data_IF_688155966003
#
_entry.id   IF_688155966003
#
_cell.length_a   1.000
_cell.length_b   1.000
_cell.length_c   1.000
_cell.angle_alpha   90.00
_cell.angle_beta   90.00
_cell.angle_gamma   90.00
#
_symmetry.space_group_name_H-M   'P 1'
#
loop_
_entity.id
_entity.type
_entity.pdbx_description
1 polymer ?
#
# COMPACT_ATOMS: atom_id res chain seq x y z
N UNK A 1 14.24 -9.80 18.47
CA UNK A 1 15.09 -9.00 17.89
C UNK A 1 14.02 -7.77 17.24
N UNK A 2 14.55 -6.60 18.34
CA UNK A 2 13.59 -5.49 18.26
C UNK A 2 13.95 -4.39 17.13
N UNK A 3 13.08 -4.37 16.30
CA UNK A 3 13.25 -3.59 14.84
C UNK A 3 12.51 -2.34 14.90
N UNK A 4 12.85 -1.30 14.49
CA UNK A 4 12.17 0.22 14.22
C UNK A 4 12.13 0.18 13.02
N UNK A 5 10.33 0.61 12.60
CA UNK A 5 10.30 1.07 11.33
C UNK A 5 10.13 2.80 11.14
N UNK A 6 10.44 3.05 10.40
CA UNK A 6 10.58 4.33 10.07
C UNK A 6 9.76 4.59 7.94
N UNK A 7 8.84 5.37 8.32
CA UNK A 7 8.17 5.32 7.05
C UNK A 7 7.68 7.14 6.98
N UNK A 8 7.79 7.30 6.05
CA UNK A 8 8.03 8.77 5.42
C UNK A 8 7.86 9.02 3.35
N UNK A 9 7.54 8.28 3.03
CA UNK A 9 7.33 8.05 1.35
C UNK A 9 6.50 8.89 0.43
N UNK A 10 5.38 9.32 1.29
CA UNK A 10 4.80 10.46 0.56
C UNK A 10 4.07 10.97 1.94
N UNK A 11 2.51 11.27 2.50
CA UNK A 11 1.67 11.97 3.02
C UNK A 11 1.80 11.38 4.52
N UNK A 12 2.26 9.97 4.73
CA UNK A 12 2.27 9.78 5.68
C UNK A 12 3.56 9.28 6.79
N UNK A 13 3.69 10.21 8.06
CA UNK A 13 4.61 9.57 8.79
C UNK A 13 4.69 8.82 9.78
N UNK A 14 5.42 7.42 9.36
CA UNK A 14 4.94 6.41 10.68
C UNK A 14 6.03 5.69 10.92
N UNK A 15 6.17 5.08 12.68
CA UNK A 15 7.03 4.52 13.17
C UNK A 15 6.28 3.48 14.24
N UNK A 16 7.24 2.56 13.79
CA UNK A 16 6.56 1.54 14.62
C UNK A 16 7.54 0.67 14.95
N UNK A 17 7.39 -0.11 16.14
CA UNK A 17 8.91 -1.18 16.78
C UNK A 17 7.60 -2.27 16.87
N UNK A 18 8.44 -3.45 16.04
CA UNK A 18 8.18 -5.03 15.76
C UNK A 18 9.71 -5.96 16.53
N UNK A 19 8.96 -6.87 17.54
CA UNK A 19 9.71 -7.78 17.64
C UNK A 19 9.36 -8.92 17.08
N UNK A 20 10.63 -10.04 16.52
CA UNK A 20 10.30 -11.08 15.84
C UNK A 20 9.79 -12.28 16.87
N UNK A 21 9.69 -11.85 17.87
CA UNK A 21 9.21 -13.21 19.35
C UNK A 21 7.59 -12.84 19.48
N UNK A 22 7.49 -11.10 19.84
CA UNK A 22 6.52 -10.72 20.12
C UNK A 22 5.72 -9.99 19.56
N UNK A 23 5.71 -9.91 18.13
CA UNK A 23 5.03 -9.10 17.28
C UNK A 23 4.95 -7.51 16.96
N UNK A 24 4.10 -6.79 16.74
CA UNK A 24 4.08 -5.40 16.80
C UNK A 24 3.50 -5.28 18.28
N UNK A 25 4.71 -4.36 18.77
CA UNK A 25 4.71 -3.61 20.38
C UNK A 25 3.90 -2.36 20.40
N UNK A 26 4.35 -1.65 19.03
CA UNK A 26 3.83 -0.38 19.01
C UNK A 26 3.24 0.55 18.17
N UNK A 27 3.16 1.01 17.40
CA UNK A 27 3.00 1.80 15.88
C UNK A 27 2.12 3.22 16.22
N UNK A 28 2.84 4.53 15.98
CA UNK A 28 2.22 5.46 15.75
C UNK A 28 2.53 6.66 14.49
N UNK A 29 1.54 6.83 14.29
CA UNK A 29 0.60 7.31 12.69
C UNK A 29 0.57 8.98 12.59
N UNK A 30 1.37 9.55 11.80
CA UNK A 30 0.56 11.21 11.52
C UNK A 30 0.28 11.16 10.11
N UNK A 31 -0.85 11.29 9.73
CA UNK A 31 -1.61 11.39 8.35
C UNK A 31 -1.39 13.39 7.79
N UNK A 32 -1.04 13.75 7.24
CA UNK A 32 -0.92 14.79 6.78
C UNK A 32 -1.78 15.45 5.11
N UNK A 33 -3.30 14.67 5.12
CA UNK A 33 -4.23 14.63 4.42
C UNK A 33 -4.95 15.94 4.49
N UNK A 34 -5.18 15.90 5.90
CA UNK A 34 -5.86 17.67 5.93
C UNK A 34 -4.81 18.37 5.94
N UNK A 35 -3.54 18.90 5.91
CA UNK A 35 -2.77 20.02 5.38
C UNK A 35 -3.07 19.86 4.10
N UNK A 36 -2.95 18.68 2.62
CA UNK A 36 -2.91 18.79 1.58
C UNK A 36 -4.35 18.53 0.94
N UNK A 37 -5.61 18.68 1.82
CA UNK A 37 -6.86 18.50 1.30
C UNK A 37 -7.37 20.09 0.73
N UNK A 38 -6.72 21.02 1.07
CA UNK A 38 -6.75 22.61 0.51
C UNK A 38 -6.37 23.01 -0.77
N UNK A 39 -5.04 21.53 -1.13
CA UNK A 39 -4.41 22.12 -2.21
C UNK A 39 -4.76 20.98 -3.41
N UNK A 40 -5.65 20.27 -3.05
CA UNK A 40 -6.05 18.76 -4.02
C UNK A 40 -5.76 17.79 -4.32
N UNK A 41 -4.60 17.43 -3.44
CA UNK A 41 -3.33 16.47 -3.47
C UNK A 41 -2.22 16.96 -2.75
N UNK A 42 -1.17 15.76 -2.56
CA UNK A 42 0.39 16.00 -1.80
C UNK A 42 1.02 17.06 -2.74
N UNK A 43 1.41 17.88 -2.12
CA UNK A 43 2.44 19.11 -2.23
C UNK A 43 3.94 18.16 -1.40
N UNK A 44 4.81 18.08 -2.39
CA UNK A 44 6.24 16.93 -1.91
C UNK A 44 7.29 18.04 -1.03
N UNK A 45 7.39 19.45 -1.32
CA UNK A 45 8.19 19.80 0.07
C UNK A 45 7.23 20.19 0.98
N UNK A 46 5.65 20.49 1.14
CA UNK A 46 5.20 20.72 2.74
C UNK A 46 5.19 19.07 3.35
N UNK A 47 4.90 18.13 2.20
CA UNK A 47 5.37 16.89 2.79
C UNK A 47 6.56 16.60 3.81
N UNK A 48 7.32 16.68 3.10
CA UNK A 48 8.88 17.04 3.24
C UNK A 48 9.26 17.64 4.58
N UNK A 49 8.68 18.80 4.72
CA UNK A 49 8.83 19.48 5.72
C UNK A 49 8.01 19.34 7.45
N UNK A 50 6.66 19.02 6.88
CA UNK A 50 6.45 18.02 8.07
C UNK A 50 6.85 16.76 8.44
N UNK A 51 7.12 15.91 7.95
CA UNK A 51 7.57 14.54 8.17
C UNK A 51 9.03 15.05 9.04
N UNK A 52 9.76 16.37 9.29
CA UNK A 52 10.61 16.95 10.21
C UNK A 52 10.40 16.95 11.07
N UNK A 53 9.24 17.38 11.34
CA UNK A 53 8.80 17.62 12.43
C UNK A 53 8.07 16.88 13.66
N UNK A 54 7.27 16.30 12.11
CA UNK A 54 6.74 14.94 12.99
C UNK A 54 7.39 13.66 13.52
N UNK A 55 8.52 13.56 12.66
CA UNK A 55 9.36 12.11 13.22
C UNK A 55 10.04 11.90 14.72
N UNK A 56 10.60 12.64 15.19
CA UNK A 56 10.90 12.90 16.87
C UNK A 56 9.69 12.38 17.38
N UNK A 57 9.01 13.53 17.69
CA UNK A 57 8.09 12.87 18.34
C UNK A 57 6.72 11.86 18.36
N UNK A 58 6.94 11.46 16.95
CA UNK A 58 6.66 9.65 17.04
C UNK A 58 7.05 9.10 17.28
N UNK A 59 8.58 8.89 17.22
CA UNK A 59 9.64 8.22 17.83
C UNK A 59 9.48 7.98 19.48
N UNK A 60 9.40 9.75 19.88
CA UNK A 60 9.17 9.09 21.60
C UNK A 60 8.13 8.41 21.71
N UNK A 61 7.01 8.99 21.02
CA UNK A 61 5.26 8.10 21.39
C UNK A 61 5.82 6.39 21.26
N UNK A 62 5.84 6.15 20.00
CA UNK A 62 6.56 4.80 19.89
C UNK A 62 7.08 4.07 20.93
N UNK A 63 7.97 4.70 21.38
CA UNK A 63 9.11 4.17 22.43
C UNK A 63 8.14 4.02 23.82
N UNK A 64 7.65 5.04 23.93
CA UNK A 64 6.65 5.36 25.24
C UNK A 64 5.59 4.16 25.81
N UNK A 65 4.53 4.03 24.02
CA UNK A 65 3.59 3.12 24.54
C UNK A 65 4.28 1.47 24.03
N UNK A 66 5.24 1.48 23.36
CA UNK A 66 6.03 -0.29 23.53
C UNK A 66 6.69 0.03 24.82
N UNK A 67 7.13 0.66 25.45
CA UNK A 67 7.70 0.60 27.26
C UNK A 67 9.18 -0.14 26.97
N UNK A 68 9.82 0.32 26.09
CA UNK A 68 10.86 0.01 25.52
C UNK A 68 11.75 1.14 25.82
N UNK A 69 13.32 1.01 25.94
CA UNK A 69 14.05 2.34 25.58
C UNK A 69 15.12 2.25 24.59
N UNK A 70 15.33 3.68 23.83
CA UNK A 70 15.75 3.09 22.27
C UNK A 70 17.05 2.89 22.49
N UNK A 71 17.47 2.27 23.19
CA UNK A 71 18.78 1.55 23.11
C UNK A 71 18.61 -0.16 23.18
N UNK A 72 17.35 -0.53 22.81
CA UNK A 72 17.06 -2.02 23.05
C UNK A 72 16.63 -2.16 21.86
N UNK A 73 17.05 -1.18 21.18
CA UNK A 73 16.18 -1.48 19.38
C UNK A 73 17.34 -1.76 18.82
N UNK A 74 17.50 -3.31 17.94
CA UNK A 74 17.89 -3.96 17.47
C UNK A 74 18.85 -3.93 16.31
N UNK A 75 17.60 -2.84 15.64
CA UNK A 75 17.99 -3.00 13.97
C UNK A 75 17.13 -1.75 13.34
N UNK A 76 17.45 -0.49 12.66
CA UNK A 76 16.25 0.27 12.04
C UNK A 76 16.30 0.14 10.83
N UNK A 77 14.80 -0.10 10.33
CA UNK A 77 14.35 -0.04 8.94
C UNK A 77 13.64 1.03 8.96
N UNK A 78 13.73 1.61 7.38
CA UNK A 78 13.54 2.25 7.09
C UNK A 78 12.99 2.39 5.61
N UNK A 79 12.17 3.58 4.84
CA UNK A 79 11.66 3.13 3.65
C UNK A 79 12.70 4.08 2.57
N UNK A 80 13.28 3.29 2.29
CA UNK A 80 14.42 3.70 0.66
C UNK A 80 13.54 4.09 -0.22
N UNK A 81 12.49 3.91 -0.69
CA UNK A 81 12.27 4.45 -1.86
C UNK A 81 10.60 2.97 -2.50
N UNK A 82 10.05 3.00 -3.49
CA UNK A 82 9.77 4.23 -4.23
C UNK A 82 8.89 5.10 -3.45
N UNK A 83 8.91 6.71 -4.05
CA UNK A 83 8.38 7.41 -2.95
C UNK A 83 8.63 8.90 -3.51
N UNK A 84 8.11 9.76 -2.74
CA UNK A 84 8.63 11.40 -2.70
C UNK A 84 10.14 11.51 -2.38
N UNK A 85 11.25 12.36 -3.22
CA UNK A 85 12.66 12.32 -3.09
C UNK A 85 12.65 12.97 -1.71
N UNK A 86 12.48 14.57 -1.35
CA UNK A 86 12.63 15.17 -0.41
C UNK A 86 11.56 14.36 1.13
N UNK A 87 10.65 13.87 0.68
CA UNK A 87 10.30 12.69 2.10
C UNK A 87 10.86 11.35 2.33
N UNK A 88 11.31 11.03 1.25
CA UNK A 88 12.03 9.59 1.54
C UNK A 88 13.51 10.24 2.24
N UNK A 89 14.04 11.28 1.79
CA UNK A 89 15.28 11.87 2.48
C UNK A 89 15.16 12.52 3.81
N UNK A 90 14.02 12.79 4.48
CA UNK A 90 13.98 12.62 5.55
C UNK A 90 13.86 11.61 6.56
N UNK A 91 12.90 10.43 6.25
CA UNK A 91 12.92 9.05 7.29
C UNK A 91 14.59 8.59 7.04
N UNK A 92 14.81 8.94 5.91
CA UNK A 92 16.58 7.98 5.89
C UNK A 92 17.62 8.55 6.64
N UNK A 93 17.15 9.92 6.48
CA UNK A 93 17.98 10.88 7.74
C UNK A 93 17.96 10.32 9.08
N UNK A 94 16.72 10.64 9.49
CA UNK A 94 16.17 9.83 10.85
C UNK A 94 16.75 8.70 11.39
N UNK A 95 16.75 7.65 10.26
CA UNK A 95 16.82 6.33 10.52
C UNK A 95 18.54 6.45 10.43
N UNK A 96 19.04 7.03 9.64
CA UNK A 96 20.65 6.64 9.62
C UNK A 96 21.08 7.40 11.01
N UNK A 97 20.55 8.74 11.27
CA UNK A 97 21.15 9.45 12.34
C UNK A 97 20.41 8.60 13.55
N UNK A 98 19.79 8.13 13.78
CA UNK A 98 19.45 7.46 15.05
C UNK A 98 20.34 6.35 14.99
N UNK A 99 20.29 5.45 14.04
CA UNK A 99 21.52 4.42 14.20
C UNK A 99 23.30 4.55 14.00
N UNK A 100 23.48 5.38 13.96
CA UNK A 100 25.01 6.23 14.45
C UNK A 100 24.98 6.80 15.98
N UNK A 101 23.89 7.56 16.05
CA UNK A 101 23.83 7.85 17.38
C UNK A 101 23.31 6.83 18.82
N UNK A 102 22.70 5.37 18.27
CA UNK A 102 22.88 4.28 19.03
C UNK A 102 23.71 3.31 18.80
N UNK A 103 24.48 3.14 17.88
CA UNK A 103 25.25 2.38 17.31
C UNK A 103 24.83 1.25 16.79
N UNK A 104 23.68 1.49 16.07
CA UNK A 104 23.00 0.28 15.69
C UNK A 104 22.58 0.39 13.88
N UNK A 105 22.06 -1.03 13.38
CA UNK A 105 22.43 -1.41 12.33
C UNK A 105 21.31 -0.88 11.47
N UNK A 106 21.38 -0.13 10.39
CA UNK A 106 20.22 0.25 9.33
C UNK A 106 20.45 -0.51 8.09
N UNK A 107 18.65 -0.50 7.55
CA UNK A 107 18.40 -1.22 6.34
C UNK A 107 17.22 -0.31 5.56
N UNK A 108 17.55 0.13 4.43
CA UNK A 108 16.75 0.43 3.30
C UNK A 108 15.82 -0.59 2.80
N UNK A 109 14.10 -0.32 2.86
CA UNK A 109 13.08 -1.41 2.42
C UNK A 109 12.68 -0.84 1.46
N UNK A 110 11.99 -1.68 0.10
CA UNK A 110 11.10 -1.28 -0.54
C UNK A 110 9.99 -1.01 -0.11
N UNK A 111 9.23 0.06 0.03
CA UNK A 111 8.01 0.57 -0.07
C UNK A 111 7.26 -0.36 -0.17
N UNK A 112 6.86 -0.92 -1.36
CA UNK A 112 5.93 -1.88 -2.06
C UNK A 112 6.18 -2.98 -1.25
N UNK A 113 7.50 -4.35 -0.85
CA UNK A 113 7.38 -4.86 -0.18
C UNK A 113 6.79 -4.81 1.37
N UNK A 114 7.08 -3.53 1.83
CA UNK A 114 6.18 -3.32 2.71
C UNK A 114 4.46 -3.69 2.97
N UNK A 115 4.36 -2.75 1.66
CA UNK A 115 2.65 -3.29 1.58
C UNK A 115 2.12 -4.78 1.00
N UNK A 116 3.30 -5.20 0.47
CA UNK A 116 2.79 -7.02 0.10
C UNK A 116 3.06 -7.76 1.34
N UNK A 117 3.67 -7.70 2.62
CA UNK A 117 4.19 -8.31 3.55
C UNK A 117 3.32 -7.83 4.55
N UNK A 118 2.76 -6.58 4.71
CA UNK A 118 1.43 -6.21 5.86
C UNK A 118 0.53 -7.05 6.07
N UNK A 119 -0.11 -8.34 5.19
CA UNK A 119 -1.12 -8.54 5.69
C UNK A 119 -0.72 -10.48 6.66
N UNK A 120 0.86 -10.67 6.41
CA UNK A 120 1.72 -11.35 7.17
C UNK A 120 1.20 -11.11 8.59
N UNK A 121 0.88 -9.62 9.12
CA UNK A 121 0.92 -8.82 10.44
C UNK A 121 -0.54 -9.45 10.93
N UNK A 122 -1.42 -10.04 10.09
CA UNK A 122 -3.11 -10.42 10.57
C UNK A 122 -3.23 -11.21 11.51
N UNK A 123 -3.84 -11.76 12.19
CA UNK A 123 -4.04 -13.02 13.03
C UNK A 123 -3.87 -14.13 12.51
N UNK A 124 -4.53 -14.22 11.01
CA UNK A 124 -4.73 -15.25 10.16
C UNK A 124 -3.91 -14.74 8.85
N UNK A 125 -2.30 -15.23 8.99
CA UNK A 125 -1.85 -14.66 8.03
C UNK A 125 -1.62 -15.57 7.14
N UNK A 126 -1.74 -14.97 5.03
CA UNK A 126 -1.79 -15.96 4.34
C UNK A 126 -0.15 -17.02 4.18
N UNK A 127 -0.10 -18.41 3.79
CA UNK A 127 1.13 -18.43 3.34
C UNK A 127 1.54 -18.49 1.97
N UNK A 128 2.82 -18.67 2.00
CA UNK A 128 3.54 -18.41 0.67
C UNK A 128 3.14 -19.88 -0.16
N UNK A 129 3.04 -19.79 -1.39
CA UNK A 129 3.37 -18.63 -2.38
C UNK A 129 1.70 -18.18 -2.27
N UNK A 130 1.14 -17.15 -2.57
CA UNK A 130 0.05 -16.32 -3.09
C UNK A 130 0.12 -15.29 -4.42
N UNK A 131 -1.00 -15.03 -4.94
CA UNK A 131 -1.03 -13.78 -5.32
C UNK A 131 -1.15 -12.56 -4.87
N UNK A 132 -0.80 -11.49 -5.26
CA UNK A 132 -0.64 -10.26 -4.44
C UNK A 132 -1.60 -9.48 -5.28
N UNK A 133 -2.27 -8.38 -5.21
CA UNK A 133 -3.06 -7.65 -5.59
C UNK A 133 -2.89 -6.15 -4.89
N UNK A 134 -1.67 -5.58 -5.17
CA UNK A 134 -1.12 -4.07 -4.69
C UNK A 134 -2.03 -3.01 -5.14
N UNK A 135 -2.72 -2.61 -4.79
CA UNK A 135 -3.73 -1.50 -5.02
C UNK A 135 -3.86 -0.19 -4.14
N UNK A 136 -2.69 1.04 -4.65
CA UNK A 136 -2.98 1.98 -4.24
C UNK A 136 -3.25 3.45 -4.32
N UNK A 137 -3.11 4.49 -4.13
CA UNK A 137 -2.56 6.16 -4.78
C UNK A 137 -1.97 6.17 -6.42
N UNK A 138 -0.81 5.20 -6.15
CA UNK A 138 0.52 5.62 -7.66
C UNK A 138 0.66 4.14 -7.70
N UNK A 139 0.07 3.24 -7.56
CA UNK A 139 0.24 1.58 -8.12
C UNK A 139 -1.16 0.69 -7.94
N UNK A 140 -1.12 -0.06 -9.44
CA UNK A 140 -1.57 -1.25 -9.28
C UNK A 140 -1.20 -2.41 -10.31
N UNK A 141 -1.06 -3.35 -9.45
CA UNK A 141 -0.32 -4.65 -9.43
C UNK A 141 -0.43 -5.52 -9.08
N UNK A 142 -0.69 -6.60 -9.95
CA UNK A 142 -0.83 -7.89 -9.94
C UNK A 142 0.50 -8.90 -9.72
N UNK A 143 0.95 -9.62 -8.76
CA UNK A 143 2.28 -10.23 -8.57
C UNK A 143 1.71 -11.89 -7.84
N UNK A 144 2.61 -12.60 -8.60
CA UNK A 144 3.34 -13.81 -7.86
C UNK A 144 4.09 -13.42 -6.21
N UNK A 145 4.18 -14.14 -5.31
CA UNK A 145 4.91 -13.93 -4.32
C UNK A 145 4.73 -15.31 -3.81
N UNK A 146 6.45 -15.57 -4.12
CA UNK A 146 6.39 -16.78 -3.23
C UNK A 146 7.44 -17.14 -2.33
N UNK A 147 8.03 -15.57 -1.52
CA UNK A 147 8.31 -15.24 -0.35
C UNK A 147 9.16 -13.87 -0.10
N UNK A 148 9.81 -13.59 0.83
CA UNK A 148 10.60 -12.13 1.05
C UNK A 148 11.47 -12.06 0.22
N UNK A 149 11.42 -11.16 -1.11
CA UNK A 149 12.08 -10.37 -1.37
C UNK A 149 12.05 -11.46 -3.10
N UNK A 150 10.88 -12.20 -2.77
CA UNK A 150 10.53 -13.27 -4.49
C UNK A 150 9.43 -13.07 -4.93
N UNK A 151 9.31 -11.80 -5.54
CA UNK A 151 8.26 -11.23 -6.47
C UNK A 151 8.03 -11.76 -8.04
N UNK A 152 7.76 -11.95 -8.40
CA UNK A 152 6.94 -12.14 -10.03
C UNK A 152 5.82 -10.87 -10.59
N UNK A 153 6.25 -9.89 -11.30
CA UNK A 153 5.13 -9.25 -11.92
C UNK A 153 4.41 -10.13 -13.00
N UNK A 154 2.73 -9.91 -12.90
CA UNK A 154 2.13 -10.63 -13.60
C UNK A 154 1.65 -9.59 -14.78
N UNK A 155 1.28 -8.68 -13.92
CA UNK A 155 0.10 -7.21 -14.66
C UNK A 155 0.27 -6.28 -14.20
N UNK A 156 0.37 -5.23 -14.12
CA UNK A 156 0.24 -4.06 -13.80
C UNK A 156 -0.17 -2.98 -14.74
N UNK A 157 -0.89 -1.83 -13.91
CA UNK A 157 -1.17 -0.29 -14.71
C UNK A 157 -0.17 -0.28 -15.62
N UNK A 158 -1.17 0.26 -17.03
CA UNK A 158 0.02 1.03 -18.33
C UNK A 158 -0.02 2.38 -18.12
N UNK A 159 -1.89 2.84 -17.52
CA UNK A 159 -1.49 4.07 -17.48
C UNK A 159 -1.90 4.95 -16.10
N UNK A 160 -2.92 5.30 -15.26
CA UNK A 160 -3.24 5.82 -14.02
C UNK A 160 -3.65 4.64 -13.22
N UNK A 161 -3.12 4.38 -11.98
CA UNK A 161 -3.38 3.52 -10.86
C UNK A 161 -4.81 3.64 -10.60
N UNK A 162 -5.54 2.66 -9.90
CA UNK A 162 -6.97 3.01 -9.88
C UNK A 162 -7.25 3.68 -8.75
N UNK A 163 -6.31 3.80 -7.70
CA UNK A 163 -6.08 5.02 -6.46
C UNK A 163 -6.50 6.28 -6.95
N UNK A 164 -5.59 6.32 -7.61
CA UNK A 164 -5.39 7.70 -8.82
C UNK A 164 -6.43 7.71 -9.38
N UNK A 165 -7.39 7.16 -10.02
CA UNK A 165 -8.42 6.79 -11.07
C UNK A 165 -9.85 7.50 -10.28
N UNK A 166 -9.76 7.17 -9.20
CA UNK A 166 -10.89 6.85 -7.53
C UNK A 166 -10.67 8.89 -7.39
N UNK A 167 -9.66 9.52 -7.29
CA UNK A 167 -9.09 10.48 -6.68
C UNK A 167 -9.49 11.53 -8.33
N UNK A 168 -9.01 11.28 -8.93
CA UNK A 168 -9.28 11.92 -10.33
C UNK A 168 -10.90 12.29 -10.69
N UNK A 169 -11.18 11.04 -10.31
CA UNK A 169 -13.37 10.77 -10.84
C UNK A 169 -13.51 11.84 -9.71
N UNK A 170 -13.64 11.43 -8.33
CA UNK A 170 -13.85 12.45 -7.17
C UNK A 170 -14.04 14.00 -7.39
N UNK A 171 -12.62 14.62 -7.98
CA UNK A 171 -12.66 15.94 -8.32
C UNK A 171 -13.28 15.99 -9.08
N UNK A 172 -13.79 15.33 -10.22
CA UNK A 172 -14.98 15.60 -11.01
C UNK A 172 -16.05 15.98 -10.85
N UNK A 173 -16.32 15.11 -10.25
CA UNK A 173 -17.44 15.22 -8.98
C UNK A 173 -17.71 16.21 -8.00
N UNK A 174 -16.78 16.80 -7.60
CA UNK A 174 -16.65 18.10 -6.98
C UNK A 174 -16.18 17.15 -5.42
N UNK A 175 -16.18 16.14 -5.10
CA UNK A 175 -16.14 15.48 -3.84
C UNK A 175 -15.37 15.51 -2.89
N UNK A 176 -14.31 16.09 -3.10
CA UNK A 176 -13.07 16.82 -2.50
C UNK A 176 -12.01 15.96 -2.58
N UNK A 177 -10.61 16.09 -1.39
CA UNK A 177 -9.64 14.85 -1.53
C UNK A 177 -9.80 14.53 0.16
N UNK A 178 -9.09 13.02 0.86
CA UNK A 178 -8.98 11.85 -0.26
C UNK A 178 -10.38 12.13 -1.11
N UNK A 179 -10.47 11.90 -2.58
CA UNK A 179 -11.69 10.98 -3.54
C UNK A 179 -11.87 9.39 -3.46
N UNK A 180 -11.11 8.61 -3.15
CA UNK A 180 -11.42 7.16 -2.92
C UNK A 180 -12.21 7.00 -1.94
N UNK A 181 -12.31 7.06 -0.84
CA UNK A 181 -13.37 7.31 0.26
C UNK A 181 -14.89 8.02 0.13
N UNK A 182 -14.93 9.08 -0.56
CA UNK A 182 -15.93 10.13 -0.80
C UNK A 182 -16.40 9.33 -2.23
N UNK A 183 -16.07 9.24 -3.24
CA UNK A 183 -16.70 8.42 -4.12
C UNK A 183 -17.10 7.37 -4.33
N UNK A 184 -16.75 6.53 -3.18
CA UNK A 184 -17.07 4.80 -2.72
C UNK A 184 -18.81 5.03 -1.86
N UNK A 185 -18.42 5.88 -0.75
CA UNK A 185 -19.52 6.01 0.15
C UNK A 185 -20.92 6.93 -0.77
N UNK A 186 -20.41 7.62 -1.72
CA UNK A 186 -21.58 8.16 -2.93
C UNK A 186 -22.03 6.98 -3.68
N UNK A 187 -21.41 6.43 -3.97
CA UNK A 187 -21.82 5.21 -5.41
C UNK A 187 -22.64 4.23 -4.30
N UNK A 188 -22.68 4.29 -3.07
CA UNK A 188 -23.46 3.29 -2.24
C UNK A 188 -25.30 3.79 -2.71
N UNK A 189 -25.72 4.68 -2.86
CA UNK A 189 -26.93 5.23 -2.96
C UNK A 189 -27.20 5.45 -4.99
N UNK A 190 -26.47 5.15 -5.66
CA UNK A 190 -26.63 5.45 -7.12
C UNK A 190 -27.08 3.90 -7.42
N UNK A 191 -27.66 4.39 -8.39
CA UNK A 191 -28.70 3.71 -9.61
C UNK A 191 -27.70 2.49 -10.40
N UNK A 192 -27.21 1.25 -10.03
CA UNK A 192 -26.44 0.52 -11.13
C UNK A 192 -26.58 0.57 -12.49
N UNK A 193 -27.80 0.73 -12.90
CA UNK A 193 -28.42 0.82 -14.12
C UNK A 193 -28.02 2.02 -14.95
N UNK A 194 -28.39 3.26 -13.93
CA UNK A 194 -28.04 4.63 -14.62
C UNK A 194 -26.83 4.80 -16.05
N UNK A 195 -25.86 4.26 -15.52
CA UNK A 195 -24.35 4.72 -16.68
C UNK A 195 -23.68 3.47 -16.52
N UNK A 196 -23.76 2.54 -17.58
CA UNK A 196 -22.73 1.71 -17.81
C UNK A 196 -22.10 2.49 -18.98
N UNK A 197 -20.74 2.62 -17.48
CA UNK A 197 -19.13 2.89 -18.17
C UNK A 197 -18.48 2.17 -18.78
N UNK A 198 -16.92 2.25 -19.34
CA UNK A 198 -16.67 1.34 -20.15
C UNK A 198 -15.73 0.30 -18.75
N UNK A 199 -14.96 -1.06 -19.30
CA UNK A 199 -14.78 -1.94 -18.57
C UNK A 199 -13.05 -1.64 -19.29
N UNK A 200 -11.80 -0.92 -19.54
CA UNK A 200 -11.30 -1.21 -19.80
C UNK A 200 -9.99 -2.88 -19.66
N UNK A 201 -9.69 -2.86 -20.61
CA UNK A 201 -8.79 -4.68 -20.87
C UNK A 201 -9.58 -5.40 -19.94
N UNK A 202 -10.61 -5.44 -19.66
CA UNK A 202 -11.68 -6.81 -19.31
C UNK A 202 -11.41 -7.88 -19.27
N UNK A 203 -11.19 -7.99 -21.16
CA UNK A 203 -11.36 -8.96 -22.41
C UNK A 203 -9.83 -9.29 -22.59
N UNK A 204 -8.68 -8.39 -22.17
CA UNK A 204 -7.71 -8.92 -22.35
C UNK A 204 -6.82 -9.85 -22.10
N UNK A 205 -5.95 -10.33 -23.38
CA UNK A 205 -5.58 -11.73 -22.59
C UNK A 205 -4.52 -11.90 -21.66
N UNK A 206 -4.14 -10.85 -21.77
CA UNK A 206 -2.57 -10.08 -20.21
C UNK A 206 -3.35 -10.05 -19.15
N UNK A 207 -2.73 -9.58 -17.90
CA UNK A 207 -3.18 -9.18 -16.28
C UNK A 207 -3.23 -7.79 -16.15
N UNK A 208 -2.91 -7.31 -17.42
CA UNK A 208 -2.26 -5.70 -17.19
C UNK A 208 -3.77 -5.13 -17.10
N UNK A 209 -3.67 -3.56 -16.65
CA UNK A 209 -4.84 -2.39 -16.20
C UNK A 209 -4.82 -1.60 -16.83
N UNK A 210 -5.90 -0.53 -17.57
CA UNK A 210 -5.74 0.28 -17.69
C UNK A 210 -7.04 1.36 -17.11
N UNK A 211 -6.67 2.37 -16.30
CA UNK A 211 -8.31 3.28 -15.86
C UNK A 211 -7.73 4.68 -16.83
N UNK A 212 -7.19 5.20 -17.28
CA UNK A 212 -7.42 6.58 -18.08
C UNK A 212 -8.57 6.90 -18.72
N UNK A 213 -8.95 5.73 -19.68
CA UNK A 213 -10.23 5.62 -20.24
C UNK A 213 -11.69 5.96 -19.66
N UNK A 214 -11.27 4.70 -18.44
CA UNK A 214 -12.63 4.84 -17.24
C UNK A 214 -12.88 6.30 -17.14
N UNK A 215 -11.50 7.34 -16.37
CA UNK A 215 -11.88 9.02 -15.92
C UNK A 215 -12.52 9.69 -17.28
N UNK A 216 -11.62 9.13 -18.21
CA UNK A 216 -12.51 10.16 -19.39
C UNK A 216 -13.85 9.94 -19.70
N UNK A 217 -14.32 8.89 -19.59
CA UNK A 217 -15.68 8.22 -19.99
C UNK A 217 -16.56 9.09 -18.61
N UNK A 218 -15.92 8.98 -17.62
CA UNK A 218 -16.65 10.22 -16.47
C UNK A 218 -16.67 11.03 -16.73
N UNK A 219 -15.71 11.75 -17.57
CA UNK A 219 -15.24 13.98 -17.62
C UNK A 219 -16.50 13.55 -18.51
N UNK A 220 -16.44 12.73 -19.78
CA UNK A 220 -17.53 12.76 -21.04
C UNK A 220 -19.24 13.05 -20.17
N UNK A 221 -19.80 12.62 -19.23
CA UNK A 221 -21.10 12.13 -18.57
C UNK A 221 -20.91 13.34 -17.68
N UNK A 222 -20.13 13.69 -17.21
CA UNK A 222 -19.99 15.43 -16.16
C UNK A 222 -20.19 15.95 -17.39
N UNK A 223 -19.25 16.46 -18.39
CA UNK A 223 -19.47 17.15 -19.68
C UNK A 223 -20.81 17.66 -20.10
N UNK A 224 -21.86 16.50 -20.03
CA UNK A 224 -23.22 16.82 -20.96
C UNK A 224 -24.06 17.25 -19.93
N UNK A 225 -23.98 17.61 -18.62
CA UNK A 225 -24.57 18.41 -17.67
C UNK A 225 -24.19 19.31 -17.52
N UNK A 226 -23.54 20.01 -18.46
CA UNK A 226 -23.17 21.53 -18.37
C UNK A 226 -21.82 21.77 -18.42
N UNK A 227 -20.99 22.93 -18.63
CA UNK A 227 -19.38 23.52 -18.40
C UNK A 227 -19.28 22.94 -16.96
N UNK A 228 -18.10 22.09 -16.60
CA UNK A 228 -17.91 21.92 -15.18
C UNK A 228 -18.45 20.84 -14.43
N UNK A 229 -19.98 20.57 -15.17
CA UNK A 229 -20.89 20.09 -13.86
C UNK A 229 -21.74 20.20 -13.01
N UNK A 230 -22.11 21.63 -13.76
CA UNK A 230 -22.50 22.32 -12.49
C UNK A 230 -23.85 22.28 -12.68
N UNK A 231 -24.66 21.42 -13.23
CA UNK A 231 -25.92 21.21 -13.31
C UNK A 231 -26.09 19.84 -13.29
N UNK A 232 -25.16 18.69 -12.43
CA UNK A 232 -25.29 17.40 -12.08
C UNK A 232 -25.96 17.75 -10.52
N UNK A 233 -27.11 17.25 -10.42
CA UNK A 233 -27.66 16.65 -9.09
C UNK A 233 -27.43 15.67 -8.16
N UNK A 234 -27.39 15.45 -7.31
CA UNK A 234 -26.66 14.51 -6.25
C UNK A 234 -26.69 12.99 -6.34
N UNK A 235 -28.05 12.78 -7.21
CA UNK A 235 -28.47 11.48 -7.74
C UNK A 235 -27.72 11.05 -8.94
N UNK A 236 -27.56 11.68 -9.78
CA UNK A 236 -27.03 11.63 -10.44
C UNK A 236 -25.39 11.60 -10.59
N UNK A 237 -24.77 12.32 -9.87
CA UNK A 237 -23.24 12.16 -8.71
C UNK A 237 -22.93 11.15 -8.10
N UNK A 238 -24.66 10.61 -7.75
CA UNK A 238 -24.41 9.22 -7.10
C UNK A 238 -24.09 8.12 -7.85
N UNK A 239 -25.34 8.40 -9.43
CA UNK A 239 -25.13 7.19 -10.35
C UNK A 239 -23.69 7.02 -10.77
N UNK A 240 -23.74 8.21 -11.20
CA UNK A 240 -21.91 8.29 -11.99
C UNK A 240 -21.06 7.36 -11.23
N UNK A 241 -20.63 7.91 -9.87
CA UNK A 241 -19.96 7.21 -8.49
C UNK A 241 -20.24 5.68 -8.80
N UNK A 242 -21.48 5.26 -8.54
CA UNK A 242 -21.73 3.42 -8.71
C UNK A 242 -21.20 3.05 -10.12
N UNK A 243 -21.52 3.54 -11.06
CA UNK A 243 -21.01 3.12 -12.77
C UNK A 243 -19.68 2.97 -12.46
N UNK A 244 -19.23 3.93 -12.48
CA UNK A 244 -17.54 4.31 -11.92
C UNK A 244 -16.78 3.03 -11.39
N UNK A 245 -17.72 3.33 -9.66
CA UNK A 245 -17.06 1.67 -8.91
C UNK A 245 -16.69 0.69 -9.11
N UNK A 246 -18.28 0.24 -9.92
CA UNK A 246 -18.63 -1.09 -10.33
C UNK A 246 -17.67 -0.92 -11.63
N UNK A 247 -17.15 -0.58 -12.57
CA UNK A 247 -16.51 -0.72 -13.65
C UNK A 247 -14.91 -1.10 -12.72
N UNK A 248 -14.75 -0.43 -12.06
CA UNK A 248 -13.08 -0.87 -11.93
C UNK A 248 -13.24 -1.89 -10.64
N UNK A 249 -14.23 -2.13 -9.96
CA UNK A 249 -14.16 -3.51 -8.95
C UNK A 249 -13.86 -4.46 -10.28
N UNK A 250 -14.98 -4.53 -11.17
CA UNK A 250 -15.01 -5.75 -11.39
C UNK A 250 -14.15 -6.37 -12.76
N UNK A 251 -13.32 -4.92 -13.20
CA UNK A 251 -12.19 -5.35 -13.82
C UNK A 251 -10.57 -6.04 -12.90
N UNK A 252 -10.17 -5.14 -11.75
CA UNK A 252 -10.05 -5.93 -10.36
C UNK A 252 -10.37 -7.24 -9.66
N UNK A 253 -11.29 -7.77 -10.11
CA UNK A 253 -11.87 -9.17 -9.51
C UNK A 253 -11.46 -10.00 -10.73
N UNK A 254 -11.55 -10.00 -11.34
CA UNK A 254 -11.41 -10.39 -13.24
C UNK A 254 -10.09 -10.91 -13.43
N UNK A 255 -9.47 -9.76 -13.33
CA UNK A 255 -8.15 -10.01 -12.91
C UNK A 255 -7.62 -10.90 -12.26
N UNK A 256 -8.15 -10.64 -10.98
CA UNK A 256 -7.53 -11.36 -9.56
C UNK A 256 -7.53 -12.93 -9.83
N UNK A 257 -9.27 -13.21 -10.24
CA UNK A 257 -9.61 -14.40 -10.62
C UNK A 257 -9.09 -15.01 -11.71
N UNK A 258 -8.29 -14.81 -12.91
CA UNK A 258 -7.91 -14.93 -13.73
C UNK A 258 -6.48 -15.33 -13.47
N UNK A 259 -5.66 -14.42 -12.85
CA UNK A 259 -4.53 -15.03 -11.95
C UNK A 259 -4.18 -16.07 -11.38
N UNK A 260 -5.27 -16.04 -10.37
CA UNK A 260 -5.11 -17.43 -9.36
C UNK A 260 -5.34 -18.58 -10.40
N UNK A 261 -6.07 -18.46 -11.58
CA UNK A 261 -6.65 -19.56 -12.39
C UNK A 261 -5.10 -19.37 -13.16
N UNK A 262 -4.67 -18.70 -13.67
CA UNK A 262 -3.28 -19.34 -14.59
C UNK A 262 -1.82 -19.98 -13.55
N UNK A 263 -2.10 -19.50 -12.10
CA UNK A 263 -0.77 -19.64 -11.87
C UNK A 263 -1.51 -20.87 -11.12
N UNK A 264 -2.52 -21.74 -11.03
CA UNK A 264 -3.02 -22.50 -10.39
C UNK A 264 -2.79 -22.40 -8.34
N UNK A 265 -2.72 -20.88 -7.88
CA UNK A 265 -2.71 -20.89 -6.57
C UNK A 265 -4.02 -20.55 -5.67
N UNK A 266 -3.76 -20.30 -4.85
CA UNK A 266 -5.13 -20.11 -3.97
C UNK A 266 -5.74 -19.32 -2.93
N UNK A 267 -4.47 -18.51 -2.72
CA UNK A 267 -4.54 -17.53 -2.08
C UNK A 267 -4.21 -16.27 -2.44
N UNK A 268 -5.48 -15.49 -2.49
CA UNK A 268 -5.15 -14.04 -3.04
C UNK A 268 -5.04 -12.95 -1.39
N UNK A 269 -4.04 -12.02 -2.07
CA UNK A 269 -3.00 -10.79 -0.70
C UNK A 269 -4.26 -9.77 -1.54
N UNK A 270 -4.72 -8.51 -0.87
CA UNK A 270 -5.01 -7.60 -1.41
C UNK A 270 -3.57 -6.58 -0.55
N UNK A 271 -3.43 -5.73 -0.66
CA UNK A 271 -2.65 -4.55 -0.22
C UNK A 271 -2.61 -3.39 -0.66
N UNK A 272 -2.29 -2.12 -0.05
CA UNK A 272 -2.78 -0.76 0.01
C UNK A 272 -3.72 -0.46 0.04
N UNK A 273 -3.84 0.98 -0.24
CA UNK A 273 -5.29 2.15 0.34
C UNK A 273 -6.51 1.39 -0.24
N UNK A 274 -6.58 1.11 -1.63
CA UNK A 274 -7.99 0.84 -2.40
C UNK A 274 -8.27 -0.09 -1.92
N UNK A 275 -7.25 -1.31 -1.05
CA UNK A 275 -7.63 -2.84 -0.61
C UNK A 275 -8.27 -2.52 0.60
N UNK A 276 -8.42 -1.14 1.15
CA UNK A 276 -9.78 -0.76 2.28
C UNK A 276 -11.27 -0.57 1.75
N UNK A 277 -11.74 -0.29 0.17
CA UNK A 277 -12.44 -0.15 -0.28
C UNK A 277 -13.67 -1.82 -0.13
N UNK A 278 -14.85 -1.51 0.62
CA UNK A 278 -15.30 -2.35 1.04
C UNK A 278 -16.10 -3.00 -0.53
N UNK A 279 -16.65 -2.28 -1.24
CA UNK A 279 -17.29 -3.25 -2.48
C UNK A 279 -16.04 -3.74 -3.04
N UNK A 280 -15.30 -3.09 -3.57
CA UNK A 280 -13.78 -4.55 -3.81
C UNK A 280 -14.22 -5.62 -3.07
N UNK A 281 -13.88 -5.54 -1.52
CA UNK A 281 -13.81 -6.65 -0.54
C UNK A 281 -15.00 -7.75 -1.02
N UNK A 282 -16.06 -6.80 -0.84
CA UNK A 282 -17.01 -7.98 -1.04
C UNK A 282 -17.15 -8.33 -2.35
N UNK A 283 -17.13 -8.24 -3.35
CA UNK A 283 -16.68 -8.39 -4.48
C UNK A 283 -15.56 -9.75 -4.89
N UNK A 284 -14.63 -9.36 -4.43
CA UNK A 284 -13.77 -10.02 -4.17
C UNK A 284 -14.00 -11.38 -3.52
N UNK A 285 -14.82 -11.39 -2.43
CA UNK A 285 -15.43 -12.69 -1.17
C UNK A 285 -15.86 -13.24 -2.43
N UNK A 286 -17.05 -12.78 -2.36
CA UNK A 286 -17.75 -13.60 -3.26
C UNK A 286 -17.52 -14.04 -4.56
N UNK A 287 -16.56 -13.73 -5.20
CA UNK A 287 -15.97 -14.33 -6.59
C UNK A 287 -15.15 -15.50 -5.92
N UNK A 288 -13.96 -15.11 -4.85
CA UNK A 288 -13.59 -16.52 -4.32
C UNK A 288 -14.04 -17.58 -3.49
N UNK A 289 -15.44 -17.46 -3.36
CA UNK A 289 -15.91 -18.25 -2.07
C UNK A 289 -16.65 -18.92 -3.31
N UNK A 290 -17.01 -19.14 -4.32
CA UNK A 290 -17.29 -19.57 -5.71
C UNK A 290 -16.62 -20.54 -6.25
N UNK A 291 -15.07 -19.88 -6.26
CA UNK A 291 -13.88 -20.81 -6.79
C UNK A 291 -13.23 -21.94 -5.57
N UNK A 292 -13.60 -21.46 -3.88
CA UNK A 292 -13.14 -22.03 -3.27
C UNK A 292 -11.48 -21.43 -2.70
N UNK A 293 -11.26 -19.94 -3.34
CA UNK A 293 -10.06 -19.41 -3.06
C UNK A 293 -10.13 -18.65 -1.62
N UNK A 294 -9.32 -18.05 -1.36
CA UNK A 294 -9.13 -17.64 0.19
C UNK A 294 -8.50 -16.58 -0.28
N UNK A 295 -9.66 -15.10 0.16
CA UNK A 295 -8.57 -13.93 0.44
C UNK A 295 -8.31 -12.89 1.43
N UNK A 296 -6.98 -12.49 1.94
CA UNK A 296 -6.42 -12.45 2.82
C UNK A 296 -6.39 -10.21 2.58
N UNK A 297 -6.79 -9.73 3.79
CA UNK A 297 -6.86 -8.52 3.90
C UNK A 297 -5.50 -8.25 4.62
N UNK A 298 -4.82 -7.03 5.18
CA UNK A 298 -4.26 -6.21 5.96
C UNK A 298 -5.54 -5.84 6.91
N UNK A 299 -5.09 -5.47 8.04
CA UNK A 299 -6.49 -4.71 9.35
C UNK A 299 -5.87 -3.13 8.71
N UNK A 300 -7.80 -2.55 8.99
CA UNK A 300 -7.46 -1.53 8.50
C UNK A 300 -6.63 -0.42 8.04
N UNK A 301 -6.34 -0.52 9.40
CA UNK A 301 -5.29 0.69 10.04
C UNK A 301 -3.63 0.46 9.34
N UNK A 302 -3.72 -1.33 8.84
CA UNK A 302 -2.22 -1.33 8.15
C UNK A 302 -2.71 -1.22 6.69
N UNK A 303 -3.33 -0.99 5.71
CA UNK A 303 -4.17 -0.80 4.43
C UNK A 303 -3.47 0.60 4.09
N UNK A 304 -3.13 1.81 4.53
CA UNK A 304 -2.82 2.91 4.27
C UNK A 304 -1.02 2.73 4.48
N UNK A 305 -0.51 3.32 3.96
CA UNK A 305 1.14 3.49 4.45
C UNK A 305 1.28 3.77 5.79
N UNK A 306 2.35 3.02 6.40
CA UNK A 306 2.57 2.61 8.19
C UNK A 306 3.97 2.11 8.30
N UNK A 307 4.42 2.62 9.38
CA UNK A 307 5.30 2.36 9.82
C UNK A 307 5.70 0.48 10.30
N UNK A 308 4.39 0.41 10.53
CA UNK A 308 4.18 -1.52 11.14
C UNK A 308 4.78 -2.39 9.95
N UNK A 309 4.33 -1.90 8.66
CA UNK A 309 4.86 -2.62 7.41
C UNK A 309 6.74 -2.34 7.12
N UNK A 310 7.24 -1.34 7.16
CA UNK A 310 8.39 -1.53 7.23
C UNK A 310 9.42 -2.04 8.03
N UNK A 311 8.64 -1.79 9.59
CA UNK A 311 9.63 -2.80 10.68
C UNK A 311 9.11 -4.28 10.31
N UNK A 312 8.21 -4.51 10.06
CA UNK A 312 8.35 -5.77 9.94
C UNK A 312 9.01 -6.35 8.43
N UNK A 313 8.61 -5.55 7.58
CA UNK A 313 9.43 -6.27 6.06
C UNK A 313 11.21 -6.53 6.64
N UNK A 314 11.85 -5.53 7.46
CA UNK A 314 12.88 -5.17 8.05
C UNK A 314 13.66 -6.23 8.76
N UNK A 315 12.07 -6.64 9.58
CA UNK A 315 12.77 -7.68 10.43
C UNK A 315 12.52 -9.00 9.67
N UNK A 316 11.49 -9.36 8.49
CA UNK A 316 11.67 -10.24 7.82
C UNK A 316 12.87 -10.34 6.90
N UNK A 317 13.81 -9.51 6.54
CA UNK A 317 14.36 -9.40 5.96
C UNK A 317 16.07 -9.93 6.39
N UNK A 318 16.23 -9.37 7.66
CA UNK A 318 16.62 -9.13 8.64
C UNK A 318 17.14 -11.14 9.40
N UNK A 319 15.88 -11.64 9.15
CA UNK A 319 16.02 -13.13 9.59
C UNK A 319 16.27 -14.16 8.80
N UNK A 320 16.26 -13.74 6.88
CA UNK A 320 16.70 -14.36 6.43
C UNK A 320 18.27 -14.09 5.82
N UNK A 321 18.39 -13.18 5.75
CA UNK A 321 19.80 -12.15 5.58
C UNK A 321 20.59 -11.24 6.51
N UNK A 322 21.11 -11.70 7.56
CA UNK A 322 21.30 -10.12 9.19
C UNK A 322 22.44 -9.64 8.27
N UNK A 323 22.83 -10.05 7.16
CA UNK A 323 24.11 -9.23 6.88
C UNK A 323 23.60 -7.80 6.13
N UNK A 324 22.22 -7.66 5.46
CA UNK A 324 21.60 -7.06 4.63
C UNK A 324 21.51 -5.69 5.72
N UNK A 325 21.51 -5.43 7.05
CA UNK A 325 21.46 -4.58 7.71
C UNK A 325 22.95 -3.73 8.36
N UNK A 326 23.62 -2.33 8.05
CA UNK A 326 25.06 -2.06 7.78
C UNK A 326 25.50 -1.09 8.63
N UNK A 327 25.76 -0.60 9.65
CA UNK A 327 26.33 0.31 10.53
C UNK A 327 27.30 1.15 9.67
N UNK A 328 27.24 1.17 7.94
CA UNK A 328 27.45 2.50 7.43
C UNK A 328 26.23 3.14 7.23
N UNK A 329 26.47 4.54 7.80
CA UNK A 329 25.32 5.61 7.89
C UNK A 329 24.77 6.62 6.81
N UNK A 330 26.08 6.68 5.31
CA UNK A 330 25.96 7.10 4.11
C UNK A 330 24.67 6.35 3.54
N UNK A 331 23.53 7.59 3.13
CA UNK A 331 22.52 6.61 2.68
C UNK A 331 22.08 7.37 0.79
N UNK A 332 21.27 6.80 -0.06
CA UNK A 332 20.75 7.65 -0.95
C UNK A 332 19.22 6.37 -1.10
N UNK A 333 18.57 7.60 -1.62
CA UNK A 333 17.37 6.92 -1.44
C UNK A 333 16.87 6.82 -3.29
N UNK A 334 15.79 5.85 -3.20
CA UNK A 334 15.33 5.55 -4.78
C UNK A 334 14.11 5.96 -5.12
N UNK A 335 13.43 7.31 -5.29
CA UNK A 335 12.15 7.94 -5.73
C UNK A 335 11.65 6.80 -6.59
N UNK A 336 12.56 6.19 -7.41
CA UNK A 336 11.56 5.33 -8.56
C UNK A 336 12.77 4.07 -8.33
N UNK A 337 11.95 2.87 -7.75
CA UNK A 337 12.23 1.65 -7.36
C UNK A 337 11.35 0.74 -7.90
N UNK A 338 11.80 0.15 -9.53
CA UNK A 338 10.66 -1.13 -9.61
C UNK A 338 10.76 -2.16 -8.58
N UNK A 339 9.89 -2.56 -8.65
CA UNK A 339 10.25 -4.11 -7.43
C UNK A 339 10.58 -5.39 -7.91
N UNK A 340 10.78 -5.60 -9.11
CA UNK A 340 11.50 -6.44 -9.79
C UNK A 340 13.12 -6.35 -9.96
N UNK A 341 13.84 -5.29 -9.81
CA UNK A 341 15.22 -4.62 -9.19
C UNK A 341 15.29 -5.19 -7.66
N UNK A 342 14.28 -5.45 -7.03
CA UNK A 342 14.31 -6.09 -5.53
C UNK A 342 15.09 -7.31 -5.37
N UNK A 343 16.37 -7.59 -5.03
CA UNK A 343 16.78 -8.69 -4.84
C UNK A 343 16.17 -9.62 -3.95
N UNK A 344 16.18 -10.65 -3.88
CA UNK A 344 15.63 -11.68 -2.66
C UNK A 344 16.99 -11.58 -1.77
N UNK A 345 16.89 -11.84 -0.13
CA UNK A 345 17.43 -12.01 0.43
C UNK A 345 18.50 -13.27 0.17
N UNK A 346 19.47 -13.38 0.45
CA UNK A 346 20.91 -14.60 -0.15
C UNK A 346 20.95 -15.18 1.36
N UNK A 347 20.12 -16.58 0.74
CA UNK A 347 20.39 -17.41 1.95
C UNK A 347 21.54 -17.60 2.83
N UNK A 348 21.95 -16.96 3.36
CA UNK A 348 23.09 -17.59 4.26
C UNK A 348 23.31 -19.08 4.51
N UNK A 349 24.33 -19.87 4.30
CA UNK A 349 24.35 -21.35 4.56
C UNK A 349 24.68 -22.01 5.92
N UNK A 350 23.33 -21.39 6.03
CA UNK A 350 22.90 -22.15 7.51
C UNK A 350 21.86 -23.44 7.18
N UNK A 351 21.95 -24.62 6.63
CA UNK A 351 21.31 -25.86 6.90
C UNK A 351 20.32 -26.00 8.43
N UNK A 352 19.13 -26.17 8.04
CA UNK A 352 17.96 -26.45 8.68
C UNK A 352 17.24 -24.84 9.21
N UNK A 353 15.95 -25.23 8.13
CA UNK A 353 14.58 -24.10 8.91
C UNK A 353 13.89 -24.77 9.97
N UNK A 354 13.20 -24.05 10.81
CA UNK A 354 12.22 -24.80 11.59
C UNK A 354 10.95 -23.75 11.02
N UNK A 355 10.15 -24.61 10.58
CA UNK A 355 8.96 -23.51 9.96
C UNK A 355 8.39 -23.51 11.53
N UNK A 356 8.59 -22.20 12.00
CA UNK A 356 7.13 -21.91 12.71
C UNK A 356 6.98 -20.13 12.89
N UNK A 357 6.07 -20.59 11.96
CA UNK A 357 5.14 -19.02 12.74
C UNK A 357 4.22 -19.25 13.60
N UNK A 358 4.51 -18.20 14.64
CA UNK A 358 4.26 -18.27 16.12
C UNK A 358 2.67 -18.07 16.07
N UNK A 359 2.29 -19.49 16.70
CA UNK A 359 0.60 -19.65 16.82
C UNK A 359 0.59 -18.63 18.11
N UNK A 360 -0.13 -17.92 17.91
CA UNK A 360 -0.86 -16.67 19.38
C UNK A 360 -1.66 -17.39 19.80
#
# INVERSE_FOLDING_TARGET
>A
MLVLGVESSCDETGLALYDTERGLLAHALHSQIAMHQQYGGVVPELASRDHIRRAIPLLKQTLSDARVAAQEIDAIAYTQGPGLAGALLVGASVACGLGLALDKPVLGIHHLEGHLLSPLLASKPPRFPFIALLVSGGHTQLMRVDGVGRYELLGETLDDAAGEAFDKSAKLLGLGYPGGPAISRLAEFGDPNAYQLPRPMLHSKNLDFSFSGLKTAVLTVVKQHGSNGSNICEQDKANIARGFVDAIVEVLVAKCMTALKQTNLKRLVIAGGVGANAQLRAALNAAAAKRRYEVFYPELQFCTDNGAMIAFAGAMRLREEPSVARKEYGFGVRPRWPLDELRPPQAGNTSTAPSIIPTI
#
